data_IF_083354911541
#
_entry.id   IF_083354911541
#
_cell.length_a   1.000
_cell.length_b   1.000
_cell.length_c   1.000
_cell.angle_alpha   90.00
_cell.angle_beta   90.00
_cell.angle_gamma   90.00
#
_symmetry.space_group_name_H-M   'P 1'
#
loop_
_entity.id
_entity.type
_entity.pdbx_description
1 polymer ?
#
# COMPACT_ATOMS: atom_id res chain seq x y z
N UNK A 1 -26.14 6.32 -9.33
CA UNK A 1 -26.59 4.93 -9.18
C UNK A 1 -26.49 3.54 -10.27
N UNK A 2 -25.52 3.95 -10.76
CA UNK A 2 -24.79 3.04 -11.48
C UNK A 2 -23.91 2.02 -10.41
N UNK A 3 -23.10 2.96 -9.63
CA UNK A 3 -21.71 2.39 -9.42
C UNK A 3 -22.66 1.33 -8.16
N UNK A 4 -23.46 0.96 -7.70
CA UNK A 4 -24.09 0.36 -6.60
C UNK A 4 -24.06 -1.15 -7.42
N UNK A 5 -24.18 -1.32 -8.89
CA UNK A 5 -24.25 -2.58 -9.43
C UNK A 5 -23.10 -3.56 -9.34
N UNK A 6 -21.83 -2.78 -9.38
CA UNK A 6 -20.47 -3.53 -9.50
C UNK A 6 -20.21 -3.70 -8.25
N UNK A 7 -20.59 -3.25 -7.09
CA UNK A 7 -20.73 -3.35 -5.24
C UNK A 7 -21.25 -4.64 -5.21
N UNK A 8 -22.69 -4.87 -5.60
CA UNK A 8 -23.68 -5.74 -5.30
C UNK A 8 -23.30 -6.82 -5.84
N UNK A 9 -22.42 -7.26 -7.39
CA UNK A 9 -21.52 -8.01 -7.74
C UNK A 9 -20.57 -8.40 -7.08
N UNK A 10 -19.62 -7.86 -6.64
CA UNK A 10 -18.57 -8.13 -5.84
C UNK A 10 -19.21 -8.37 -4.08
N UNK A 11 -20.28 -8.01 -3.28
CA UNK A 11 -21.00 -8.52 -2.43
C UNK A 11 -21.41 -10.11 -2.86
N UNK A 12 -21.96 -10.23 -3.75
CA UNK A 12 -22.89 -11.61 -4.59
C UNK A 12 -21.57 -12.75 -4.39
N UNK A 13 -20.38 -12.16 -5.39
CA UNK A 13 -19.59 -13.19 -5.45
C UNK A 13 -18.07 -13.36 -3.77
N UNK A 14 -18.21 -12.09 -3.22
CA UNK A 14 -17.70 -12.82 -2.20
C UNK A 14 -18.37 -13.89 -0.70
N UNK A 15 -19.66 -13.24 -0.93
CA UNK A 15 -20.68 -14.10 -0.12
C UNK A 15 -20.36 -16.15 -1.03
N UNK A 16 -20.08 -16.40 -2.16
CA UNK A 16 -19.90 -17.45 -3.08
C UNK A 16 -18.78 -17.96 -2.82
N UNK A 17 -17.70 -17.17 -2.32
CA UNK A 17 -16.00 -17.78 -2.32
C UNK A 17 -16.20 -18.45 -1.57
N UNK A 18 -16.01 -20.06 -1.36
CA UNK A 18 -15.38 -20.82 -0.03
C UNK A 18 -14.52 -20.29 0.67
N UNK A 19 -14.31 -20.19 2.07
CA UNK A 19 -13.26 -20.03 2.60
C UNK A 19 -12.06 -21.03 2.38
N UNK A 20 -10.92 -20.38 1.95
CA UNK A 20 -9.48 -21.01 2.12
C UNK A 20 -9.65 -22.58 2.15
N UNK A 21 -9.53 -23.64 1.95
CA UNK A 21 -9.17 -24.78 2.37
C UNK A 21 -8.00 -25.61 3.46
N UNK A 22 -7.26 -24.06 3.29
CA UNK A 22 -6.21 -23.84 4.48
C UNK A 22 -6.65 -23.29 5.70
N UNK A 23 -7.42 -22.48 5.73
CA UNK A 23 -8.16 -22.28 7.02
C UNK A 23 -9.23 -22.92 7.56
N UNK A 24 -9.90 -24.01 6.90
CA UNK A 24 -10.40 -25.28 7.56
C UNK A 24 -9.97 -26.31 7.81
N UNK A 25 -8.77 -26.62 6.61
CA UNK A 25 -8.40 -28.18 7.46
C UNK A 25 -7.04 -27.29 8.73
N UNK A 26 -6.35 -26.16 8.40
CA UNK A 26 -5.19 -26.31 9.91
C UNK A 26 -5.57 -25.21 10.31
N UNK A 27 -6.72 -24.39 10.49
CA UNK A 27 -7.34 -24.04 11.79
C UNK A 27 -8.39 -24.21 12.66
N UNK A 28 -9.41 -24.39 11.38
CA UNK A 28 -10.86 -25.18 11.84
C UNK A 28 -11.60 -26.72 12.41
N UNK A 29 -9.58 -27.19 11.96
CA UNK A 29 -9.72 -28.52 12.59
C UNK A 29 -10.37 -29.48 11.64
N UNK A 30 -11.39 -29.18 10.81
CA UNK A 30 -12.36 -29.94 10.38
C UNK A 30 -11.99 -30.08 8.75
N UNK A 31 -11.03 -31.46 9.04
CA UNK A 31 -11.09 -32.04 7.82
C UNK A 31 -12.09 -32.58 6.50
N UNK A 32 -13.24 -32.70 7.01
CA UNK A 32 -14.05 -32.93 5.97
C UNK A 32 -14.53 -32.10 5.07
N UNK A 33 -14.65 -30.86 5.69
CA UNK A 33 -14.98 -29.65 4.83
C UNK A 33 -13.81 -29.24 4.29
N UNK A 34 -12.42 -28.89 4.45
CA UNK A 34 -11.35 -28.68 3.51
C UNK A 34 -11.08 -29.69 2.28
N UNK A 35 -11.38 -30.93 2.71
CA UNK A 35 -11.34 -32.15 1.35
C UNK A 35 -12.46 -31.58 0.67
N UNK A 36 -13.69 -31.49 0.87
CA UNK A 36 -14.48 -30.79 -0.05
C UNK A 36 -14.67 -29.66 -0.69
N UNK A 37 -14.37 -28.77 0.19
CA UNK A 37 -13.67 -27.23 -0.86
C UNK A 37 -12.35 -27.58 -1.68
N UNK A 38 -11.33 -28.27 -0.87
CA UNK A 38 -10.18 -28.74 -2.14
C UNK A 38 -11.14 -29.26 -3.07
N UNK A 39 -11.58 -30.38 -3.23
CA UNK A 39 -12.00 -31.37 -4.38
C UNK A 39 -12.91 -30.53 -5.26
N UNK A 40 -13.66 -29.33 -4.80
CA UNK A 40 -14.69 -28.24 -5.96
C UNK A 40 -13.54 -27.35 -6.37
N UNK A 41 -11.98 -26.96 -5.86
CA UNK A 41 -11.12 -26.07 -6.33
C UNK A 41 -10.14 -26.55 -7.21
N UNK A 42 -9.47 -27.80 -6.72
CA UNK A 42 -8.43 -28.94 -7.79
C UNK A 42 -9.17 -29.65 -8.75
N UNK A 43 -10.63 -30.21 -8.47
CA UNK A 43 -10.92 -30.98 -9.51
C UNK A 43 -10.27 -32.14 -9.66
N UNK A 44 -9.73 -32.55 -8.21
CA UNK A 44 -9.34 -33.80 -7.95
C UNK A 44 -9.53 -34.28 -6.55
N UNK A 45 -9.77 -35.54 -6.43
CA UNK A 45 -10.43 -36.60 -5.26
C UNK A 45 -8.76 -36.70 -4.66
N UNK A 46 -8.96 -35.66 -3.21
CA UNK A 46 -7.92 -35.69 -2.58
C UNK A 46 -8.38 -36.58 -1.11
N UNK A 47 -7.93 -37.14 -0.41
CA UNK A 47 -8.40 -38.89 0.64
C UNK A 47 -8.21 -38.07 1.53
N UNK A 48 -9.04 -38.17 3.02
CA UNK A 48 -8.73 -37.84 4.12
C UNK A 48 -7.97 -38.20 5.10
N UNK A 49 -7.26 -39.54 4.35
CA UNK A 49 -5.73 -40.14 5.39
C UNK A 49 -4.64 -38.76 4.61
N UNK A 50 -4.52 -38.03 3.68
CA UNK A 50 -3.55 -37.16 3.69
C UNK A 50 -3.87 -35.83 4.43
N UNK A 51 -5.15 -35.56 4.82
CA UNK A 51 -5.27 -34.03 5.46
C UNK A 51 -4.75 -34.52 7.09
N UNK A 52 -4.52 -35.99 7.61
CA UNK A 52 -4.35 -36.53 8.83
C UNK A 52 -3.05 -36.51 9.20
N UNK A 53 -1.92 -36.88 8.45
CA UNK A 53 -0.80 -36.57 8.06
C UNK A 53 -0.14 -35.47 8.07
N UNK A 54 -0.72 -34.52 7.61
CA UNK A 54 -0.69 -33.21 7.54
C UNK A 54 -1.07 -32.15 9.16
N UNK A 55 -1.47 -33.04 10.03
CA UNK A 55 -1.36 -31.91 11.27
C UNK A 55 -0.13 -31.56 11.58
N UNK A 56 0.00 -29.98 11.20
CA UNK A 56 1.32 -29.21 11.29
C UNK A 56 1.32 -28.98 13.15
N UNK A 57 2.38 -30.22 13.62
CA UNK A 57 2.66 -29.66 14.80
C UNK A 57 3.01 -28.57 15.54
N UNK A 58 2.50 -27.60 15.43
CA UNK A 58 2.39 -26.21 14.88
C UNK A 58 2.13 -25.20 16.76
N UNK A 59 3.55 -25.22 17.01
CA UNK A 59 4.40 -24.47 18.56
C UNK A 59 2.65 -23.52 18.37
N UNK A 60 1.94 -23.57 19.49
CA UNK A 60 1.29 -22.86 19.91
C UNK A 60 1.57 -21.88 20.81
N UNK A 61 2.14 -20.67 19.84
CA UNK A 61 2.48 -19.35 20.00
C UNK A 61 1.46 -18.21 19.80
N UNK A 62 0.87 -17.02 20.87
CA UNK A 62 0.05 -15.93 20.55
C UNK A 62 0.92 -15.23 20.03
N UNK A 63 0.25 -13.72 19.28
CA UNK A 63 0.70 -12.22 18.54
C UNK A 63 2.06 -11.97 19.72
N UNK A 64 1.30 -12.04 21.10
CA UNK A 64 2.77 -11.46 22.37
C UNK A 64 3.73 -12.30 22.69
N UNK A 65 3.82 -13.65 22.23
CA UNK A 65 4.91 -14.71 22.37
C UNK A 65 5.92 -14.26 22.32
N UNK A 66 7.43 -14.50 22.88
CA UNK A 66 8.56 -14.30 22.51
C UNK A 66 8.99 -14.33 21.18
N UNK A 67 8.15 -16.02 20.95
CA UNK A 67 8.55 -16.68 19.84
C UNK A 67 8.26 -16.12 18.31
N UNK A 68 7.06 -15.14 18.46
CA UNK A 68 6.52 -14.75 17.46
C UNK A 68 7.52 -13.05 17.24
N UNK A 69 8.09 -12.67 18.29
CA UNK A 69 8.66 -11.36 18.25
C UNK A 69 10.09 -11.75 17.62
N UNK A 70 10.62 -13.18 18.01
CA UNK A 70 12.26 -13.16 17.28
C UNK A 70 11.87 -14.04 15.97
N UNK A 71 10.83 -13.83 15.69
CA UNK A 71 10.68 -14.67 14.15
C UNK A 71 10.32 -13.53 13.39
N UNK A 72 9.12 -12.71 13.58
CA UNK A 72 8.17 -11.95 12.69
C UNK A 72 8.15 -10.58 13.29
N UNK A 73 8.91 -10.31 14.42
CA UNK A 73 8.64 -8.70 15.35
C UNK A 73 9.27 -7.74 14.36
N UNK A 74 10.86 -8.12 13.34
CA UNK A 74 11.46 -6.91 12.04
C UNK A 74 10.39 -7.38 11.19
N UNK A 75 9.57 -8.08 10.44
CA UNK A 75 8.52 -8.22 9.78
C UNK A 75 7.51 -7.36 10.01
N UNK A 76 7.01 -7.64 10.96
CA UNK A 76 5.89 -6.40 11.32
C UNK A 76 5.92 -5.09 11.61
N UNK A 77 7.42 -4.53 12.09
CA UNK A 77 8.17 -3.12 12.19
C UNK A 77 7.96 -2.92 11.05
N UNK A 78 8.85 -4.01 9.70
CA UNK A 78 9.05 -3.41 8.66
C UNK A 78 7.65 -3.24 8.08
N UNK A 79 6.51 -3.92 7.89
CA UNK A 79 5.25 -3.58 7.09
C UNK A 79 4.93 -2.26 7.79
N UNK A 80 4.71 -2.75 8.76
CA UNK A 80 4.12 -1.22 9.92
C UNK A 80 4.84 0.32 9.38
N UNK A 81 5.84 0.56 9.51
CA UNK A 81 6.51 1.79 9.52
C UNK A 81 6.40 2.01 7.92
N UNK A 82 6.68 1.11 6.80
CA UNK A 82 6.59 1.56 5.51
C UNK A 82 5.03 1.83 5.15
N UNK A 83 3.96 0.92 5.74
CA UNK A 83 2.92 1.67 5.63
C UNK A 83 2.15 2.59 5.95
N UNK A 84 3.07 3.08 7.05
CA UNK A 84 2.78 4.21 8.06
C UNK A 84 3.50 5.46 7.01
N UNK A 85 4.33 5.46 6.53
CA UNK A 85 5.31 6.31 6.24
C UNK A 85 4.52 6.85 4.23
N UNK A 86 4.38 5.74 3.65
CA UNK A 86 3.71 5.55 2.69
C UNK A 86 2.55 6.58 2.72
N UNK A 87 1.87 5.88 3.61
CA UNK A 87 0.22 6.62 3.80
C UNK A 87 0.39 8.26 3.85
N UNK A 88 1.53 8.75 5.15
CA UNK A 88 1.54 9.94 5.09
C UNK A 88 2.29 10.88 3.93
N UNK A 89 2.76 10.26 3.11
CA UNK A 89 3.20 11.11 1.70
C UNK A 89 1.85 10.92 0.69
N UNK A 90 1.62 10.05 0.85
CA UNK A 90 0.40 9.66 -0.44
C UNK A 90 -0.73 10.07 0.22
N UNK A 91 -1.27 10.32 1.05
CA UNK A 91 -2.17 11.32 1.58
C UNK A 91 -2.39 12.54 1.75
N UNK A 92 -1.30 13.08 1.87
CA UNK A 92 -1.05 14.41 1.87
C UNK A 92 -0.88 14.62 0.60
N UNK A 93 0.02 13.89 -0.33
CA UNK A 93 -0.11 14.61 -1.80
C UNK A 93 -1.49 14.59 -2.48
N UNK A 94 -1.88 13.57 -1.68
CA UNK A 94 -3.68 13.66 -2.64
C UNK A 94 -4.84 14.49 -1.97
N UNK A 95 -4.68 15.10 -0.45
CA UNK A 95 -5.52 15.88 0.15
C UNK A 95 -5.10 17.11 -0.25
N UNK A 96 -3.73 17.98 -0.68
CA UNK A 96 -3.81 19.11 -0.63
C UNK A 96 -3.04 19.34 -2.13
N UNK A 97 -3.44 17.99 -2.81
CA UNK A 97 -3.21 18.38 -4.52
C UNK A 97 -3.62 19.73 -4.87
N UNK A 98 -4.89 19.92 -4.95
CA UNK A 98 -5.93 21.50 -5.10
C UNK A 98 -4.51 22.79 -4.73
N UNK A 99 -4.16 22.50 -3.18
CA UNK A 99 -3.78 23.80 -2.94
C UNK A 99 -1.91 24.43 -3.36
N UNK A 100 -1.62 22.90 -3.58
CA UNK A 100 -0.16 22.62 -4.03
C UNK A 100 -0.13 23.30 -5.78
N UNK A 101 -1.33 22.80 -6.52
CA UNK A 101 -1.60 23.49 -7.99
C UNK A 101 -1.64 24.31 -7.95
N UNK A 102 -2.71 25.03 -7.16
CA UNK A 102 -2.87 26.70 -6.87
C UNK A 102 -1.91 27.55 -6.58
N UNK A 103 -1.47 27.12 -5.87
CA UNK A 103 0.46 27.52 -5.02
C UNK A 103 1.23 27.86 -6.29
N UNK A 104 1.44 26.93 -7.13
CA UNK A 104 2.23 27.29 -8.48
C UNK A 104 1.87 27.53 -8.97
N UNK A 105 0.35 27.89 -9.20
CA UNK A 105 -0.28 28.98 -10.34
C UNK A 105 -0.60 27.95 -11.59
N UNK A 106 -1.06 26.85 -11.24
CA UNK A 106 -1.25 25.91 -12.21
C UNK A 106 -3.10 26.52 -12.34
N UNK A 107 -3.95 26.14 -11.27
CA UNK A 107 -4.80 25.77 -10.98
C UNK A 107 -5.08 27.80 -10.96
N UNK A 108 -5.93 28.68 -10.81
CA UNK A 108 -6.05 30.04 -10.38
C UNK A 108 -6.68 30.38 -9.01
N UNK A 109 -6.70 31.23 -7.95
CA UNK A 109 -6.66 31.34 -7.32
C UNK A 109 -8.62 31.09 -6.50
N UNK A 110 -8.97 30.31 -6.21
CA UNK A 110 -10.32 30.37 -5.87
C UNK A 110 -11.04 31.84 -5.92
N UNK A 111 -10.95 32.60 -5.43
CA UNK A 111 -11.38 34.03 -5.13
C UNK A 111 -11.61 34.54 -6.77
N UNK A 112 -10.95 34.01 -7.48
CA UNK A 112 -10.59 34.76 -8.73
C UNK A 112 -12.06 33.78 -10.16
N UNK A 113 -13.20 32.97 -9.24
CA UNK A 113 -13.43 31.81 -10.15
C UNK A 113 -14.96 31.62 -9.83
N UNK A 114 -15.50 31.31 -10.23
CA UNK A 114 -17.20 30.70 -9.69
C UNK A 114 -17.22 29.30 -8.97
N UNK A 115 -17.90 28.28 -8.21
CA UNK A 115 -17.46 27.44 -7.76
C UNK A 115 -17.74 26.31 -8.26
N UNK A 116 -18.54 26.11 -9.73
CA UNK A 116 -18.57 25.87 -10.68
C UNK A 116 -17.24 24.96 -11.46
N UNK A 117 -16.64 26.83 -11.40
CA UNK A 117 -15.88 26.19 -12.43
C UNK A 117 -14.38 25.94 -11.70
N UNK A 118 -14.18 26.06 -10.22
CA UNK A 118 -13.03 25.85 -9.43
C UNK A 118 -13.48 24.04 -9.42
N UNK A 119 -14.60 23.57 -9.58
CA UNK A 119 -15.23 22.49 -9.02
C UNK A 119 -14.28 21.42 -10.30
N UNK A 120 -14.62 21.85 -11.84
CA UNK A 120 -14.59 21.56 -12.85
C UNK A 120 -13.10 21.64 -13.27
N UNK A 121 -12.47 22.49 -12.47
CA UNK A 121 -10.94 23.04 -12.95
C UNK A 121 -9.69 22.03 -11.94
N UNK A 122 -10.28 21.75 -11.20
CA UNK A 122 -9.89 20.93 -9.70
C UNK A 122 -10.03 19.37 -10.45
N UNK A 123 -11.55 18.77 -10.72
CA UNK A 123 -11.91 17.55 -10.82
C UNK A 123 -11.14 17.16 -11.89
N UNK A 124 -10.76 18.05 -13.45
CA UNK A 124 -10.39 17.73 -14.93
C UNK A 124 -8.60 17.32 -14.06
N UNK A 125 -8.34 18.26 -13.22
CA UNK A 125 -6.41 18.24 -12.89
C UNK A 125 -6.21 17.01 -12.52
N UNK A 126 -7.16 16.29 -11.65
CA UNK A 126 -6.64 15.23 -10.37
C UNK A 126 -6.98 14.21 -11.61
N UNK A 127 -8.41 14.30 -12.34
CA UNK A 127 -8.68 13.30 -13.51
C UNK A 127 -7.36 12.44 -14.38
N UNK A 128 -6.19 13.86 -14.57
CA UNK A 128 -5.29 13.72 -15.28
C UNK A 128 -3.89 12.79 -14.49
N UNK A 129 -4.32 13.14 -13.16
CA UNK A 129 -2.74 12.77 -12.83
C UNK A 129 -3.35 11.77 -12.17
N UNK A 130 -4.86 11.33 -12.22
CA UNK A 130 -5.65 9.79 -11.99
C UNK A 130 -5.07 8.75 -13.55
N UNK A 131 -5.45 9.33 -14.30
CA UNK A 131 -5.63 8.96 -15.62
C UNK A 131 -3.77 8.64 -16.08
N UNK A 132 -3.21 9.35 -15.73
CA UNK A 132 -1.62 9.52 -16.39
C UNK A 132 -0.45 8.39 -15.36
N UNK A 133 -1.09 8.75 -14.28
CA UNK A 133 -0.25 8.79 -13.23
C UNK A 133 -0.56 7.36 -12.16
N UNK A 134 -1.51 7.30 -11.32
CA UNK A 134 -2.56 6.38 -10.00
C UNK A 134 -2.39 5.02 -11.32
N UNK A 135 -3.71 5.34 -12.47
CA UNK A 135 -4.07 4.02 -13.15
C UNK A 135 -3.33 3.19 -13.96
N UNK A 136 -1.74 3.97 -14.94
CA UNK A 136 -1.08 3.40 -14.76
C UNK A 136 0.02 2.25 -13.88
N UNK A 137 -0.11 3.06 -13.21
CA UNK A 137 0.85 2.71 -11.72
C UNK A 137 0.95 1.31 -11.52
N UNK A 138 -0.64 1.30 -11.04
CA UNK A 138 -1.27 -0.01 -10.92
C UNK A 138 -1.29 -1.33 -11.61
N UNK A 139 -1.39 -1.06 -12.86
CA UNK A 139 -1.71 -1.86 -14.32
C UNK A 139 -0.01 -2.50 -14.20
N UNK A 140 1.14 -1.29 -14.35
CA UNK A 140 2.40 -2.24 -13.85
C UNK A 140 2.58 -2.48 -13.21
N UNK A 141 2.25 -2.43 -11.54
CA UNK A 141 2.45 -3.21 -10.28
C UNK A 141 1.83 -4.70 -10.73
N UNK A 142 0.62 -4.85 -11.56
CA UNK A 142 -0.01 -6.38 -11.35
C UNK A 142 0.88 -6.66 -13.22
N UNK A 143 1.50 -6.37 -13.63
CA UNK A 143 1.91 -6.97 -14.72
C UNK A 143 3.73 -7.57 -14.24
N UNK A 144 4.69 -6.58 -13.34
CA UNK A 144 5.61 -6.99 -13.13
C UNK A 144 5.74 -7.67 -11.63
N UNK A 145 4.74 -7.29 -10.53
CA UNK A 145 4.42 -8.41 -9.37
C UNK A 145 5.63 -9.09 -9.10
N UNK A 146 5.02 -10.16 -10.01
CA UNK A 146 5.62 -11.59 -9.71
C UNK A 146 6.68 -12.20 -10.97
N UNK A 147 7.13 -10.93 -11.70
CA UNK A 147 8.58 -10.91 -12.63
C UNK A 147 9.47 -10.48 -11.60
N UNK A 148 9.36 -9.18 -11.45
CA UNK A 148 10.06 -8.80 -10.62
C UNK A 148 10.16 -9.08 -8.63
N UNK A 149 9.58 -8.68 -8.09
CA UNK A 149 9.37 -9.34 -7.20
C UNK A 149 8.47 -8.10 -5.89
N UNK A 150 8.41 -8.48 -4.68
CA UNK A 150 7.51 -7.30 -4.17
C UNK A 150 8.42 -6.92 -3.21
N UNK A 151 9.61 -7.04 -2.85
CA UNK A 151 11.18 -6.58 -2.28
C UNK A 151 11.49 -5.02 -3.17
N UNK A 152 11.56 -6.09 -4.62
CA UNK A 152 12.08 -4.72 -5.49
C UNK A 152 11.92 -3.47 -6.10
N UNK A 153 10.51 -3.96 -6.20
CA UNK A 153 9.21 -2.93 -6.67
C UNK A 153 9.04 -1.69 -5.17
N UNK A 154 9.08 -1.96 -4.26
CA UNK A 154 8.71 -1.12 -3.21
C UNK A 154 10.24 -0.45 -3.22
N UNK A 155 10.93 -1.10 -3.09
CA UNK A 155 12.51 -0.07 -3.09
C UNK A 155 12.35 0.44 -4.15
N UNK A 156 12.37 0.33 -5.58
CA UNK A 156 12.37 1.40 -6.50
C UNK A 156 11.10 2.36 -6.44
N UNK A 157 9.58 2.09 -5.96
CA UNK A 157 8.90 2.61 -5.19
C UNK A 157 9.54 4.13 -4.92
N UNK A 158 9.63 3.80 -3.57
CA UNK A 158 10.17 4.79 -2.80
C UNK A 158 11.60 5.37 -2.80
N UNK A 159 12.52 4.82 -4.09
CA UNK A 159 13.79 5.39 -4.50
C UNK A 159 12.63 6.71 -5.49
N UNK A 160 12.15 6.30 -6.12
CA UNK A 160 11.95 7.60 -7.33
C UNK A 160 10.74 8.31 -7.01
N UNK A 161 9.95 7.72 -6.01
CA UNK A 161 9.11 8.66 -5.12
C UNK A 161 10.15 10.12 -4.34
N UNK A 162 11.24 9.41 -3.54
CA UNK A 162 12.50 10.45 -2.87
C UNK A 162 13.01 11.13 -3.96
N UNK A 163 13.58 10.85 -4.97
CA UNK A 163 13.80 11.07 -6.33
C UNK A 163 13.08 12.80 -6.57
N UNK A 164 11.53 12.12 -7.34
CA UNK A 164 10.77 13.17 -7.65
C UNK A 164 10.29 14.28 -6.91
N UNK A 165 10.46 13.63 -5.41
CA UNK A 165 9.87 14.60 -4.68
C UNK A 165 10.95 15.64 -4.15
N UNK A 166 11.97 15.45 -4.29
CA UNK A 166 13.48 16.02 -4.22
C UNK A 166 13.49 17.19 -5.13
N UNK A 167 13.43 16.66 -7.01
CA UNK A 167 13.56 16.87 -8.01
C UNK A 167 12.35 18.62 -8.44
N UNK A 168 11.30 18.05 -7.39
CA UNK A 168 10.47 19.30 -7.24
C UNK A 168 10.49 20.39 -6.51
N UNK A 169 10.68 19.47 -4.67
CA UNK A 169 11.31 20.47 -3.78
C UNK A 169 12.60 21.82 -3.68
N UNK A 170 13.69 21.14 -4.57
CA UNK A 170 14.70 21.84 -4.45
C UNK A 170 14.86 23.50 -5.80
N UNK A 171 14.46 23.22 -7.23
CA UNK A 171 14.43 23.94 -8.03
C UNK A 171 12.64 24.30 -7.89
N UNK A 172 12.33 24.56 -6.46
CA UNK A 172 10.57 24.36 -6.19
C UNK A 172 10.14 26.45 -6.58
N UNK A 173 11.22 26.96 -6.56
CA UNK A 173 11.27 28.75 -6.77
C UNK A 173 11.43 29.03 -8.54
N UNK A 174 11.80 27.89 -9.22
CA UNK A 174 12.13 28.35 -10.67
C UNK A 174 10.78 27.58 -11.12
N UNK A 175 10.18 26.28 -10.59
CA UNK A 175 8.90 25.59 -11.13
C UNK A 175 7.64 26.61 -10.72
N UNK A 176 7.60 27.16 -9.85
CA UNK A 176 6.37 27.91 -9.54
C UNK A 176 6.05 29.29 -10.49
N UNK A 177 7.38 29.80 -11.60
CA UNK A 177 7.41 30.47 -12.00
C UNK A 177 6.61 30.50 -13.39
N UNK A 178 5.91 31.67 -13.92
CA UNK A 178 4.79 31.09 -15.26
C UNK A 178 5.76 31.04 -16.04
N UNK A 179 5.20 29.49 -17.27
CA UNK A 179 5.85 29.24 -17.88
C UNK A 179 6.67 27.87 -17.76
N UNK A 180 6.70 27.43 -16.14
CA UNK A 180 7.47 26.14 -16.11
C UNK A 180 6.65 25.23 -15.52
N UNK A 181 5.07 25.09 -15.04
CA UNK A 181 4.21 24.53 -14.35
C UNK A 181 4.48 23.12 -14.60
N UNK A 182 4.30 23.03 -15.94
CA UNK A 182 4.02 21.51 -16.95
C UNK A 182 5.64 20.35 -16.07
N UNK A 183 6.40 21.29 -16.16
CA UNK A 183 7.53 20.07 -15.25
C UNK A 183 6.82 19.81 -13.99
N UNK A 184 6.56 20.97 -13.40
CA UNK A 184 5.83 20.41 -11.93
C UNK A 184 5.04 19.36 -12.19
N UNK A 185 4.16 19.43 -12.97
CA UNK A 185 2.59 18.63 -13.01
C UNK A 185 3.23 17.36 -13.54
N UNK A 186 4.14 16.84 -14.27
CA UNK A 186 4.76 15.88 -15.01
C UNK A 186 5.53 15.44 -13.71
N UNK A 187 6.63 15.38 -13.10
CA UNK A 187 6.75 14.99 -11.85
C UNK A 187 6.11 15.01 -10.74
N UNK A 188 5.12 15.55 -10.59
CA UNK A 188 3.76 15.19 -9.42
C UNK A 188 3.31 13.85 -9.77
N UNK A 189 2.68 13.82 -10.93
CA UNK A 189 2.06 12.85 -11.39
C UNK A 189 3.13 11.20 -11.42
N UNK A 190 4.08 11.54 -12.18
CA UNK A 190 5.55 10.17 -12.02
C UNK A 190 5.69 9.97 -10.44
N UNK A 191 5.62 10.82 -9.56
CA UNK A 191 5.18 10.39 -8.09
C UNK A 191 4.12 9.45 -7.50
N UNK A 192 3.22 9.65 -8.13
CA UNK A 192 1.88 9.03 -8.03
C UNK A 192 2.55 7.71 -8.95
N UNK A 193 2.42 7.93 -9.68
CA UNK A 193 3.10 6.89 -10.97
C UNK A 193 3.86 5.52 -10.33
N UNK A 194 5.15 6.23 -9.59
CA UNK A 194 5.90 5.30 -8.82
C UNK A 194 5.32 5.04 -7.66
N UNK A 195 3.97 5.66 -6.82
CA UNK A 195 3.72 5.21 -5.76
C UNK A 195 2.47 3.92 -5.73
N UNK A 196 2.45 3.82 -6.77
CA UNK A 196 1.42 3.03 -7.17
C UNK A 196 2.15 1.70 -8.03
N UNK A 197 2.68 1.98 -8.70
CA UNK A 197 4.10 0.85 -9.39
C UNK A 197 5.05 0.80 -8.39
N UNK A 198 4.77 0.84 -7.10
CA UNK A 198 5.57 0.57 -6.01
C UNK A 198 5.29 0.44 -4.60
N UNK A 199 5.42 1.34 -3.74
CA UNK A 199 4.33 0.74 -2.30
C UNK A 199 2.99 0.90 -1.92
N UNK A 200 2.57 1.90 -2.66
CA UNK A 200 1.11 1.49 -2.22
C UNK A 200 0.23 -0.26 -2.04
N UNK A 201 0.89 -0.96 -3.59
CA UNK A 201 0.61 -1.84 -4.39
C UNK A 201 1.09 -2.53 -3.28
N UNK A 202 2.89 -2.65 -2.84
CA UNK A 202 3.39 -3.81 -2.03
C UNK A 202 3.15 -3.94 -0.74
N UNK A 203 2.81 -2.54 -0.15
CA UNK A 203 2.60 -2.91 1.43
C UNK A 203 1.10 -3.23 1.92
N UNK A 204 0.59 -3.44 0.80
CA UNK A 204 -0.90 -3.94 0.89
C UNK A 204 -0.30 -5.23 0.73
N UNK A 205 -0.04 -6.22 0.05
CA UNK A 205 0.20 -7.18 -0.51
C UNK A 205 1.41 -8.22 0.67
N UNK A 206 2.36 -7.31 0.61
CA UNK A 206 3.07 -8.04 1.74
C UNK A 206 2.92 -8.31 3.02
N UNK A 207 2.09 -8.01 3.56
CA UNK A 207 1.56 -8.17 5.12
C UNK A 207 0.87 -9.88 5.26
N UNK A 208 -0.29 -10.07 3.70
CA UNK A 208 -0.65 -10.38 3.30
C UNK A 208 0.27 -12.26 3.28
N UNK A 209 1.10 -12.00 2.53
CA UNK A 209 2.53 -12.99 2.07
C UNK A 209 3.11 -13.58 3.01
N UNK A 210 3.64 -12.56 4.30
CA UNK A 210 4.44 -13.29 5.30
C UNK A 210 4.20 -13.47 6.18
N UNK A 211 3.27 -13.29 6.73
CA UNK A 211 2.70 -13.61 8.14
C UNK A 211 2.03 -15.07 7.74
N UNK A 212 2.08 -15.79 8.79
CA UNK A 212 1.40 -17.39 9.09
C UNK A 212 -0.15 -16.90 9.19
N UNK A 213 -1.19 -17.92 8.50
CA UNK A 213 -2.70 -17.99 8.19
C UNK A 213 -2.46 -17.75 9.50
N UNK A 214 -2.76 -18.29 10.52
CA UNK A 214 -3.25 -17.71 12.27
C UNK A 214 -3.20 -16.71 12.71
N UNK A 215 -2.18 -15.73 12.14
CA UNK A 215 -1.77 -14.32 12.53
C UNK A 215 -1.75 -13.38 11.32
N UNK A 216 -2.21 -14.06 10.60
CA UNK A 216 -2.49 -12.89 9.14
C UNK A 216 -3.30 -12.00 9.31
N UNK A 217 -4.37 -11.98 9.58
CA UNK A 217 -5.57 -10.79 9.84
C UNK A 217 -5.09 -9.62 10.64
N UNK A 218 -4.51 -10.34 11.83
CA UNK A 218 -3.93 -9.72 12.54
C UNK A 218 -3.32 -8.49 12.51
N UNK A 219 -1.97 -9.29 12.13
CA UNK A 219 -0.61 -8.58 11.87
C UNK A 219 -0.83 -8.05 10.59
N UNK A 220 -1.58 -8.17 9.67
CA UNK A 220 -2.42 -7.29 8.44
C UNK A 220 -3.78 -6.41 8.76
N UNK A 221 -3.73 -6.35 10.00
CA UNK A 221 -4.73 -5.23 10.56
C UNK A 221 -3.98 -4.25 10.91
N UNK A 222 -2.82 -4.47 12.24
CA UNK A 222 -2.31 -3.55 13.14
C UNK A 222 -1.72 -3.08 11.78
N UNK A 223 -1.01 -3.45 10.85
CA UNK A 223 -0.04 -3.18 9.79
C UNK A 223 -1.27 -1.65 9.04
N UNK A 224 -2.30 -2.30 8.55
CA UNK A 224 -3.15 -1.14 7.91
C UNK A 224 -3.44 -0.11 8.94
N UNK A 225 -4.21 -0.32 10.09
CA UNK A 225 -4.13 0.35 11.13
C UNK A 225 -3.08 1.76 11.11
N UNK A 226 -1.61 1.14 10.92
CA UNK A 226 -0.85 2.04 11.18
C UNK A 226 -0.41 2.95 10.03
N UNK A 227 -0.77 2.77 8.38
CA UNK A 227 -1.10 3.02 7.55
C UNK A 227 -1.94 4.24 7.97
N UNK A 228 -3.37 3.99 8.23
CA UNK A 228 -4.45 4.98 8.54
C UNK A 228 -4.00 6.06 9.60
N UNK A 229 -3.39 5.69 11.00
CA UNK A 229 -2.38 6.58 11.52
C UNK A 229 -1.95 7.55 10.73
N UNK A 230 -0.85 7.06 9.82
CA UNK A 230 0.13 7.71 8.94
C UNK A 230 -1.01 8.62 7.65
N UNK A 231 -2.51 8.32 7.39
CA UNK A 231 -2.71 9.08 6.44
C UNK A 231 -3.46 10.09 7.52
N UNK A 232 -3.94 9.78 8.51
CA UNK A 232 -4.43 11.21 9.44
C UNK A 232 -3.05 12.02 10.14
N UNK A 233 -2.01 11.46 10.27
CA UNK A 233 -0.54 12.39 10.46
C UNK A 233 -0.27 13.55 9.52
N UNK A 234 -0.53 13.00 8.14
CA UNK A 234 -0.07 13.16 6.78
C UNK A 234 -0.91 14.42 6.61
N UNK A 235 -2.73 13.67 6.75
CA UNK A 235 -3.59 15.19 6.73
C UNK A 235 -3.72 16.16 7.69
N UNK A 236 -3.36 16.47 8.54
CA UNK A 236 -3.19 16.99 9.83
C UNK A 236 -1.73 18.01 9.59
N UNK A 237 -0.89 16.79 9.86
CA UNK A 237 0.75 17.40 9.84
C UNK A 237 0.86 18.34 8.51
N UNK A 238 0.66 18.11 7.25
CA UNK A 238 0.46 18.40 6.47
C UNK A 238 0.46 20.04 6.09
N UNK A 239 -1.24 19.89 6.43
CA UNK A 239 -2.12 21.16 6.18
C UNK A 239 -1.07 21.96 7.49
N UNK A 240 -0.72 21.83 8.62
CA UNK A 240 -0.20 22.52 9.64
C UNK A 240 1.03 22.82 9.13
N UNK A 241 1.89 22.11 8.05
CA UNK A 241 3.62 22.99 8.06
C UNK A 241 3.30 23.59 6.55
N UNK A 242 2.05 22.84 5.54
CA UNK A 242 2.49 23.90 4.40
C UNK A 242 1.94 24.94 4.53
N UNK A 243 1.22 25.61 5.44
CA UNK A 243 0.87 26.91 5.80
C UNK A 243 2.00 28.12 5.63
N UNK A 244 1.73 29.24 5.20
CA UNK A 244 2.95 30.30 4.49
C UNK A 244 3.47 30.64 6.32
N UNK A 245 4.75 31.04 6.24
CA UNK A 245 5.38 31.51 7.44
C UNK A 245 4.90 32.65 8.12
N UNK A 246 4.66 33.66 6.58
CA UNK A 246 4.20 35.24 6.55
C UNK A 246 3.39 35.52 6.82
N UNK A 247 2.14 34.87 6.18
CA UNK A 247 0.62 34.88 5.97
C UNK A 247 -0.39 33.52 5.92
N UNK A 248 -0.36 32.79 7.18
CA UNK A 248 -1.20 31.94 7.24
C UNK A 248 -2.58 31.72 6.90
N UNK A 249 -3.31 31.16 6.26
CA UNK A 249 -4.86 31.00 5.96
C UNK A 249 -5.27 31.45 7.22
N UNK A 250 -6.61 31.90 7.24
CA UNK A 250 -7.23 32.18 8.56
C UNK A 250 -7.63 31.08 9.20
N UNK A 251 -7.46 31.25 10.76
CA UNK A 251 -7.14 30.21 11.54
C UNK A 251 -6.01 29.27 11.66
N UNK A 252 -5.24 28.92 10.90
CA UNK A 252 -3.65 28.47 11.05
C UNK A 252 -2.80 29.36 11.63
N UNK A 253 -1.56 28.47 12.16
CA UNK A 253 -1.04 29.08 12.72
C UNK A 253 0.47 29.07 11.69
N UNK A 254 1.50 29.68 12.09
CA UNK A 254 2.48 29.96 10.89
C UNK A 254 2.98 28.48 10.38
N UNK A 255 2.74 27.96 9.49
CA UNK A 255 3.80 26.58 8.99
C UNK A 255 4.61 26.57 8.75
N UNK A 256 5.86 26.03 7.75
CA UNK A 256 6.86 25.98 7.63
C UNK A 256 7.31 26.08 5.85
N UNK A 257 5.96 26.15 5.58
CA UNK A 257 6.06 26.48 4.18
C UNK A 257 5.79 25.32 2.88
N UNK A 258 5.07 25.68 2.21
CA UNK A 258 5.12 24.56 0.65
C UNK A 258 6.17 23.71 0.39
N UNK A 259 7.40 24.67 -0.12
CA UNK A 259 8.40 24.17 -0.33
C UNK A 259 9.21 23.04 1.03
N UNK A 260 9.47 23.53 1.87
CA UNK A 260 9.51 22.53 3.25
C UNK A 260 8.78 21.61 3.30
N UNK A 261 7.25 21.57 3.29
CA UNK A 261 6.55 20.20 3.03
C UNK A 261 7.00 19.52 2.62
N UNK A 262 7.16 20.26 1.24
CA UNK A 262 7.33 18.72 0.27
C UNK A 262 8.98 18.03 0.69
N UNK A 263 9.88 18.94 1.28
CA UNK A 263 11.11 18.51 1.30
C UNK A 263 10.83 17.35 3.00
N UNK A 264 9.72 17.19 3.69
CA UNK A 264 9.65 16.65 4.85
C UNK A 264 8.87 15.28 4.31
N UNK A 265 8.34 15.91 3.10
CA UNK A 265 7.87 14.39 2.18
C UNK A 265 8.55 13.54 1.56
N UNK A 266 9.73 14.04 0.59
CA UNK A 266 11.10 13.62 0.25
C UNK A 266 11.56 12.77 1.72
N UNK A 267 11.32 13.38 2.82
CA UNK A 267 12.32 12.57 3.84
C UNK A 267 11.81 11.38 4.11
N UNK A 268 9.94 11.39 4.44
CA UNK A 268 9.35 10.36 4.69
C UNK A 268 9.69 9.72 3.79
N UNK A 269 9.37 9.69 2.47
CA UNK A 269 9.68 8.75 1.60
C UNK A 269 10.93 7.97 1.69
N UNK A 270 12.20 8.73 1.49
CA UNK A 270 13.50 8.41 2.15
C UNK A 270 13.70 7.39 3.53
N UNK A 271 12.79 7.75 4.73
CA UNK A 271 13.02 6.43 5.78
C UNK A 271 12.21 5.56 5.10
N UNK A 272 11.31 5.55 4.71
CA UNK A 272 10.09 4.73 3.85
C UNK A 272 11.15 3.41 3.22
N UNK A 273 11.95 3.79 2.09
CA UNK A 273 12.89 3.38 1.60
C UNK A 273 14.09 2.64 2.29
N UNK A 274 14.53 3.11 3.50
CA UNK A 274 14.89 2.40 4.59
C UNK A 274 14.77 1.09 5.27
N UNK A 275 13.52 1.55 5.51
CA UNK A 275 12.23 0.75 6.44
C UNK A 275 11.93 -0.56 5.32
N UNK A 276 12.44 -0.18 4.02
CA UNK A 276 11.42 -0.72 2.67
C UNK A 276 13.15 -2.43 2.93
N UNK A 277 14.16 -1.86 3.49
CA UNK A 277 15.49 -3.23 3.52
C UNK A 277 14.82 -4.03 3.92
N UNK A 278 13.96 -3.91 5.58
CA UNK A 278 13.69 -4.76 6.21
C UNK A 278 12.85 -5.46 5.93
N UNK A 279 12.13 -5.58 5.08
CA UNK A 279 10.86 -6.38 4.23
C UNK A 279 11.91 -7.51 3.51
N UNK A 280 11.14 -8.78 3.80
CA UNK A 280 11.95 -10.06 3.22
C UNK A 280 11.57 -10.32 1.61
N UNK A 281 12.01 -10.30 0.86
CA UNK A 281 11.54 -10.77 -0.23
C UNK A 281 10.50 -12.16 -0.40
N UNK A 282 9.30 -12.23 -0.45
CA UNK A 282 7.97 -13.44 -1.19
C UNK A 282 7.83 -13.92 -2.08
N UNK A 283 8.56 -13.32 -3.48
CA UNK A 283 8.61 -14.17 -4.44
C UNK A 283 9.29 -15.45 -4.22
N UNK A 284 8.31 -16.20 -4.79
CA UNK A 284 9.16 -18.10 -5.08
C UNK A 284 9.02 -18.25 -4.02
N UNK A 285 8.60 -18.18 -2.68
CA UNK A 285 8.71 -19.14 -1.91
C UNK A 285 7.57 -18.98 -0.99
N UNK A 286 7.35 -19.98 -0.61
CA UNK A 286 6.20 -20.70 -0.29
C UNK A 286 5.61 -20.12 0.94
N UNK A 287 4.58 -19.67 1.41
CA UNK A 287 4.22 -19.38 2.82
C UNK A 287 4.19 -19.87 3.64
N UNK A 288 4.68 -21.17 3.79
CA UNK A 288 5.07 -22.20 5.03
C UNK A 288 6.38 -21.79 4.95
N UNK A 289 7.17 -21.54 3.81
CA UNK A 289 8.98 -21.28 3.99
C UNK A 289 8.76 -20.15 4.66
N UNK A 290 8.39 -18.40 4.43
CA UNK A 290 8.10 -17.40 4.84
C UNK A 290 7.79 -17.46 6.12
N UNK A 291 6.55 -18.07 6.63
CA UNK A 291 6.21 -18.77 7.86
C UNK A 291 6.38 -19.21 8.67
N UNK A 292 7.76 -19.99 8.44
CA UNK A 292 8.50 -20.83 8.93
C UNK A 292 7.61 -21.65 9.83
N UNK A 293 6.49 -22.19 8.93
CA UNK A 293 6.01 -23.34 9.35
C UNK A 293 6.33 -24.80 9.50
N UNK A 294 6.42 -25.52 10.30
CA UNK A 294 7.20 -26.83 10.29
C UNK A 294 6.14 -27.82 9.34
N UNK A 295 6.25 -27.42 8.43
CA UNK A 295 4.92 -28.29 7.57
C UNK A 295 6.09 -29.78 6.64
N UNK A 296 5.76 -30.55 7.11
CA UNK A 296 6.66 -32.02 6.42
C UNK A 296 6.36 -31.86 5.16
N UNK A 297 7.74 -32.09 4.70
CA UNK A 297 8.84 -31.71 3.03
C UNK A 297 7.02 -32.72 2.09
N UNK A 298 5.91 -33.10 2.26
CA UNK A 298 5.10 -33.84 1.11
C UNK A 298 4.20 -32.95 1.10
N UNK A 299 3.87 -31.96 2.02
CA UNK A 299 3.23 -30.71 2.07
C UNK A 299 3.75 -29.42 0.63
N UNK A 300 4.92 -29.37 0.93
CA UNK A 300 5.83 -28.77 0.01
C UNK A 300 5.71 -28.85 -1.12
N UNK A 301 5.60 -29.92 -1.65
CA UNK A 301 5.64 -30.19 -3.15
C UNK A 301 4.44 -30.34 -3.80
N UNK A 302 3.04 -29.63 -2.53
CA UNK A 302 1.79 -29.72 -3.01
C UNK A 302 1.37 -28.83 -3.57
N UNK A 303 1.50 -27.47 -2.51
CA UNK A 303 1.59 -26.37 -2.63
C UNK A 303 2.19 -25.30 -3.31
N UNK A 304 3.25 -25.90 -4.06
CA UNK A 304 4.75 -25.26 -5.34
C UNK A 304 3.94 -25.48 -6.59
N UNK A 305 2.66 -26.35 -6.83
CA UNK A 305 2.07 -26.54 -8.37
C UNK A 305 0.82 -25.74 -8.34
N UNK A 306 0.54 -24.96 -7.18
CA UNK A 306 -1.07 -24.20 -6.86
C UNK A 306 -0.97 -22.46 -7.53
N UNK A 307 0.16 -22.10 -7.92
CA UNK A 307 0.40 -21.01 -8.14
C UNK A 307 1.06 -20.86 -9.77
#
# INVERSE_FOLDING_TARGET
MFGTIPAALTYYWRMKMPETARYTALIAGNTKQATSDMSKVLNKEISEENVQGERATGDTWGLFSRQFMKRHGVHLLATTSTWFLLDVAFYSQNLFQKDIFTKIGWIPPAKTMNALEELYRIARAQALIALCGTVPGYWFTVAFIDIIGRFWIQLMGFTMMTIFMLAIAIPYDYLVKPGHHTGFVVLYGLTFFFANFGPNSTTFIVPAEIFPARLRSTCHGISAATGKAGAIIGAFGFLYASQDQKKPDTGYSRGIGMRNSLFVLAGTNFLGLLFSLLVPESKGKSLEELSKENVGDAFLSFCVATY
#
